data_IF_159864670680
#
_entry.id   IF_159864670680
#
_cell.length_a   1.000
_cell.length_b   1.000
_cell.length_c   1.000
_cell.angle_alpha   90.00
_cell.angle_beta   90.00
_cell.angle_gamma   90.00
#
_symmetry.space_group_name_H-M   'P 1'
#
loop_
_entity.id
_entity.type
_entity.pdbx_description
1 polymer ?
#
# COMPACT_ATOMS: atom_id res chain seq x y z
N UNK A 1 -22.72 1.14 21.04
CA UNK A 1 -21.74 0.62 20.60
C UNK A 1 -21.86 1.58 19.30
N UNK A 2 -20.84 2.18 18.45
CA UNK A 2 -20.47 3.19 17.69
C UNK A 2 -20.27 2.28 15.86
N UNK A 3 -21.04 2.84 15.23
CA UNK A 3 -20.93 1.75 14.46
C UNK A 3 -19.76 2.19 13.53
N UNK A 4 -19.24 1.34 12.92
CA UNK A 4 -17.73 1.46 12.58
C UNK A 4 -17.60 2.22 10.73
N UNK A 5 -16.73 2.87 10.81
CA UNK A 5 -16.83 3.82 8.95
C UNK A 5 -17.33 2.45 8.05
N UNK A 6 -16.89 1.16 8.10
CA UNK A 6 -16.45 0.31 7.22
C UNK A 6 -18.11 -0.20 6.86
N UNK A 7 -18.84 -0.87 8.28
CA UNK A 7 -20.28 -0.67 8.70
C UNK A 7 -21.21 0.52 7.79
N UNK A 8 -20.86 1.67 7.95
CA UNK A 8 -21.52 2.42 7.41
C UNK A 8 -21.66 2.91 6.11
N UNK A 9 -20.23 2.55 5.35
CA UNK A 9 -20.02 2.75 4.01
C UNK A 9 -20.69 0.51 3.34
N UNK A 10 -20.67 0.05 4.56
CA UNK A 10 -21.50 -1.25 4.08
C UNK A 10 -23.01 -1.18 3.89
N UNK A 11 -23.88 -0.31 4.75
CA UNK A 11 -24.74 0.17 4.53
C UNK A 11 -25.59 0.56 3.36
N UNK A 12 -24.84 1.02 2.33
CA UNK A 12 -25.93 0.82 1.20
C UNK A 12 -24.96 0.89 -0.11
N UNK A 13 -24.93 -0.37 -0.78
CA UNK A 13 -24.76 -1.08 -2.07
C UNK A 13 -23.87 -0.25 -2.85
N UNK A 14 -24.21 1.29 -3.06
CA UNK A 14 -23.58 2.35 -3.50
C UNK A 14 -22.07 2.34 -3.07
N UNK A 15 -21.93 2.57 -1.89
CA UNK A 15 -20.92 2.89 -1.23
C UNK A 15 -20.06 1.77 -0.92
N UNK A 16 -20.61 0.53 -0.87
CA UNK A 16 -19.62 -0.79 -0.96
C UNK A 16 -19.01 -0.83 -2.17
N UNK A 17 -19.84 -1.04 -3.17
CA UNK A 17 -18.98 -1.13 -4.98
C UNK A 17 -17.83 -0.07 -4.68
N UNK A 18 -18.08 1.04 -4.22
CA UNK A 18 -16.93 2.09 -4.37
C UNK A 18 -16.07 1.73 -3.69
N UNK A 19 -16.02 1.01 -2.66
CA UNK A 19 -15.34 0.58 -1.76
C UNK A 19 -14.51 -0.09 -2.42
N UNK A 20 -15.28 -1.40 -2.52
CA UNK A 20 -14.90 -2.27 -3.76
C UNK A 20 -13.81 -2.07 -4.35
N UNK A 21 -14.62 -1.07 -5.52
CA UNK A 21 -13.42 -0.55 -6.74
C UNK A 21 -12.12 0.18 -5.48
N UNK A 22 -11.95 0.54 -4.49
CA UNK A 22 -11.09 1.04 -4.07
C UNK A 22 -10.07 0.03 -3.23
N UNK A 23 -10.53 -1.21 -2.83
CA UNK A 23 -9.57 -2.54 -2.29
C UNK A 23 -9.34 -3.12 -3.70
N UNK A 24 -9.56 -2.79 -4.53
CA UNK A 24 -8.98 -3.52 -5.96
C UNK A 24 -7.76 -2.18 -6.58
N UNK A 25 -8.06 -1.36 -6.44
CA UNK A 25 -6.82 -0.51 -6.79
C UNK A 25 -5.52 -0.61 -5.63
N UNK A 26 -5.97 -0.97 -3.86
CA UNK A 26 -5.48 -1.41 -3.15
C UNK A 26 -4.65 -2.79 -3.87
N UNK A 27 -5.24 -3.59 -4.03
CA UNK A 27 -4.53 -4.73 -4.18
C UNK A 27 -3.91 -4.99 -5.68
N UNK A 28 -4.17 -4.42 -7.07
CA UNK A 28 -3.21 -3.64 -7.61
C UNK A 28 -1.87 -3.11 -7.49
N UNK A 29 -1.69 -2.41 -6.31
CA UNK A 29 -0.46 -1.46 -6.36
C UNK A 29 0.07 -2.63 -5.04
N UNK A 30 -0.26 -3.77 -4.30
CA UNK A 30 0.42 -4.76 -4.12
C UNK A 30 1.13 -5.57 -4.75
N UNK A 31 0.08 -6.11 -5.73
CA UNK A 31 0.47 -7.17 -7.07
C UNK A 31 1.82 -6.11 -7.66
N UNK A 32 2.16 -4.95 -7.99
CA UNK A 32 3.16 -3.94 -8.30
C UNK A 32 4.35 -4.31 -7.89
N UNK A 33 3.90 -4.26 -5.97
CA UNK A 33 4.81 -4.49 -5.02
C UNK A 33 5.39 -5.17 -5.02
N UNK A 34 4.85 -6.45 -4.96
CA UNK A 34 5.68 -8.04 -4.87
C UNK A 34 5.47 -8.77 -5.92
N UNK A 35 5.38 -8.13 -7.34
CA UNK A 35 5.40 -9.07 -8.79
C UNK A 35 7.05 -9.35 -9.13
N UNK A 36 6.94 -10.21 -9.23
CA UNK A 36 8.54 -11.09 -9.37
C UNK A 36 9.23 -10.58 -11.14
N UNK A 37 9.26 -9.49 -10.99
CA UNK A 37 10.14 -9.19 -11.87
C UNK A 37 11.28 -8.82 -11.84
N UNK A 38 12.78 -9.70 -12.07
CA UNK A 38 13.71 -9.98 -11.24
C UNK A 38 14.94 -9.14 -12.51
N UNK A 39 14.24 -8.62 -13.47
CA UNK A 39 14.88 -8.18 -14.63
C UNK A 39 14.95 -6.71 -15.46
N UNK A 40 14.16 -6.05 -14.07
CA UNK A 40 13.34 -4.51 -14.82
C UNK A 40 13.95 -3.94 -13.44
N UNK A 41 15.23 -3.02 -13.60
CA UNK A 41 15.33 -2.52 -12.59
C UNK A 41 14.05 -1.33 -12.45
N UNK A 42 13.86 -1.29 -11.23
CA UNK A 42 13.65 -0.32 -10.17
C UNK A 42 12.35 1.14 -10.56
N UNK A 43 12.36 1.46 -11.84
CA UNK A 43 11.33 2.48 -11.68
C UNK A 43 10.12 2.35 -11.62
N UNK A 44 9.06 2.64 -10.67
CA UNK A 44 7.79 2.73 -10.80
C UNK A 44 7.48 1.41 -9.99
N UNK A 45 8.07 0.77 -8.84
CA UNK A 45 7.71 -0.82 -7.92
C UNK A 45 7.38 0.46 -6.65
N UNK A 46 6.24 0.62 -6.54
CA UNK A 46 6.22 1.10 -5.34
C UNK A 46 6.64 1.05 -3.60
N UNK A 47 7.71 1.58 -3.82
CA UNK A 47 8.23 0.28 -2.34
C UNK A 47 8.66 1.86 -0.76
N UNK A 48 8.28 1.73 0.36
CA UNK A 48 8.12 2.58 1.03
C UNK A 48 6.71 3.04 1.79
N UNK A 49 5.95 4.21 1.47
CA UNK A 49 5.16 4.79 2.30
C UNK A 49 4.16 4.09 1.44
N UNK A 50 4.15 4.00 0.02
CA UNK A 50 2.96 4.04 -0.75
C UNK A 50 2.54 2.49 -0.33
N UNK A 51 3.61 1.54 -0.43
CA UNK A 51 3.63 0.15 -0.36
C UNK A 51 2.64 0.21 1.29
N UNK A 52 3.65 0.90 1.96
CA UNK A 52 3.05 0.28 3.52
C UNK A 52 1.29 0.98 3.56
N UNK A 53 1.05 1.93 3.27
CA UNK A 53 -0.15 2.91 3.19
C UNK A 53 -1.08 1.32 2.57
N UNK A 54 -1.26 0.83 1.58
CA UNK A 54 -1.67 -0.14 0.94
C UNK A 54 -1.67 -1.59 1.52
N UNK A 55 -0.78 -1.97 2.60
CA UNK A 55 -0.48 -2.93 3.26
C UNK A 55 -1.81 -2.54 4.43
N UNK A 56 -1.67 -1.09 5.11
CA UNK A 56 -2.47 -1.05 5.80
C UNK A 56 -4.33 -0.81 5.76
N UNK A 57 -4.35 -0.79 4.58
CA UNK A 57 -5.82 -0.31 4.17
C UNK A 57 -6.12 -2.28 3.40
N UNK A 58 -5.47 -2.62 3.30
CA UNK A 58 -5.28 -4.03 2.98
C UNK A 58 -5.62 -4.84 4.35
N UNK A 59 -5.23 -4.65 5.61
CA UNK A 59 -5.29 -4.84 6.84
C UNK A 59 -6.97 -4.74 7.42
N UNK A 60 -7.10 -3.19 6.90
CA UNK A 60 -8.27 -2.76 7.41
C UNK A 60 -9.33 -3.22 6.46
N UNK A 61 -9.42 -3.47 5.36
CA UNK A 61 -10.40 -3.94 4.52
C UNK A 61 -10.52 -5.84 4.91
N UNK A 62 -9.31 -6.10 5.60
CA UNK A 62 -9.58 -8.16 5.81
C UNK A 62 -9.80 -8.04 7.03
N UNK A 63 -10.09 -6.94 8.12
CA UNK A 63 -10.31 -7.26 9.89
C UNK A 63 -12.03 -6.93 9.44
N UNK A 64 -12.64 -5.99 8.32
CA UNK A 64 -14.06 -5.99 8.19
C UNK A 64 -14.73 -7.15 7.62
N UNK A 65 -15.76 -7.57 8.67
CA UNK A 65 -16.63 -8.58 7.88
C UNK A 65 -17.25 -8.68 7.11
N UNK A 66 -17.69 -7.10 6.68
CA UNK A 66 -18.63 -7.17 5.40
C UNK A 66 -17.17 -7.15 3.33
N UNK A 67 -15.78 -6.66 3.74
CA UNK A 67 -14.72 -6.87 2.71
C UNK A 67 -14.25 -7.74 2.94
N UNK A 68 -14.21 -8.87 3.98
CA UNK A 68 -12.93 -9.67 3.99
C UNK A 68 -13.45 -11.15 3.21
N UNK A 69 -13.99 -11.41 2.31
CA UNK A 69 -14.61 -12.18 1.70
C UNK A 69 -13.74 -11.52 0.33
N UNK A 70 -14.01 -10.60 0.31
CA UNK A 70 -14.15 -9.44 -1.29
C UNK A 70 -12.17 -9.55 -1.45
N UNK A 71 -11.49 -9.60 -0.39
CA UNK A 71 -10.16 -9.00 0.02
C UNK A 71 -9.36 -10.87 0.18
N UNK A 72 -9.56 -11.50 0.35
CA UNK A 72 -9.45 -13.22 0.28
C UNK A 72 -9.05 -13.23 -1.30
N UNK A 73 -10.40 -13.37 -2.06
CA UNK A 73 -10.58 -13.36 -3.04
C UNK A 73 -9.06 -12.41 -4.30
N UNK A 74 -9.70 -11.26 -4.00
CA UNK A 74 -8.59 -10.59 -4.68
C UNK A 74 -6.92 -10.90 -4.01
N UNK A 75 -6.92 -10.69 -3.29
CA UNK A 75 -5.44 -11.31 -2.36
C UNK A 75 -4.84 -12.69 -2.68
N UNK A 76 -5.62 -13.43 -3.07
CA UNK A 76 -4.94 -14.82 -3.32
C UNK A 76 -3.96 -14.94 -3.97
N UNK A 77 -3.76 -14.50 -4.82
CA UNK A 77 -2.79 -14.51 -6.14
C UNK A 77 -1.42 -13.88 -5.56
N UNK A 78 -1.38 -12.40 -4.76
CA UNK A 78 -0.64 -11.75 -3.80
C UNK A 78 0.01 -13.08 -2.90
N UNK A 79 -0.80 -13.43 -1.92
CA UNK A 79 -0.23 -14.08 -0.99
C UNK A 79 0.46 -15.53 -1.80
N UNK A 80 0.10 -16.28 -2.82
CA UNK A 80 0.80 -17.12 -3.71
C UNK A 80 1.83 -17.29 -3.68
N UNK A 81 1.84 -15.37 -4.81
CA UNK A 81 3.16 -15.41 -4.86
C UNK A 81 4.38 -14.92 -3.57
N UNK A 82 4.00 -14.55 -2.43
CA UNK A 82 4.65 -14.35 -1.47
C UNK A 82 5.07 -15.74 -0.67
N UNK A 83 4.32 -16.66 -0.09
CA UNK A 83 4.38 -17.67 0.40
C UNK A 83 5.23 -18.78 -0.74
N UNK A 84 5.14 -18.52 -2.24
CA UNK A 84 5.86 -19.79 -2.72
C UNK A 84 7.14 -19.12 -3.00
N UNK A 85 7.58 -18.17 -2.49
CA UNK A 85 9.41 -17.90 -2.49
C UNK A 85 9.76 -18.68 -1.62
N UNK A 86 11.10 -19.08 -1.98
CA UNK A 86 11.81 -19.89 -1.38
C UNK A 86 12.45 -19.38 0.30
N UNK A 87 12.90 -19.75 0.98
CA UNK A 87 13.05 -19.18 2.30
C UNK A 87 13.99 -18.06 2.31
N UNK A 88 15.26 -18.31 1.85
CA UNK A 88 16.13 -17.09 1.23
C UNK A 88 15.42 -16.14 0.35
N UNK A 89 14.57 -16.26 -0.61
CA UNK A 89 14.27 -14.99 -0.70
C UNK A 89 12.84 -14.63 -0.42
N UNK A 90 12.48 -15.60 0.69
CA UNK A 90 11.18 -14.06 1.61
C UNK A 90 12.37 -13.70 2.42
N UNK A 91 13.63 -14.00 3.18
CA UNK A 91 14.44 -13.54 4.07
C UNK A 91 14.88 -12.07 3.07
N UNK A 92 15.53 -12.30 1.92
CA UNK A 92 16.04 -11.39 0.84
C UNK A 92 14.74 -10.03 0.90
N UNK A 93 13.73 -10.80 0.35
CA UNK A 93 12.76 -9.43 -0.07
C UNK A 93 12.37 -9.56 1.04
N UNK A 94 11.77 -9.36 2.09
CA UNK A 94 11.31 -9.39 3.33
C UNK A 94 11.47 -8.49 4.97
N UNK A 95 12.67 -9.57 5.34
CA UNK A 95 13.41 -9.35 6.53
C UNK A 95 14.62 -8.51 6.38
N UNK A 96 15.24 -8.15 4.87
CA UNK A 96 16.04 -7.11 4.47
C UNK A 96 15.88 -5.99 4.50
N UNK A 97 16.98 -4.85 5.17
CA UNK A 97 16.70 -3.50 5.34
C UNK A 97 17.66 -3.15 3.89
N UNK A 98 18.22 -4.22 3.21
CA UNK A 98 19.17 -3.04 2.19
C UNK A 98 18.56 -2.96 0.73
N UNK A 99 17.57 -1.83 0.96
CA UNK A 99 17.00 -0.92 0.01
C UNK A 99 17.59 -0.08 -0.39
N UNK A 100 17.66 -0.14 -1.89
CA UNK A 100 18.90 0.89 -2.65
C UNK A 100 17.82 2.40 -2.08
N UNK A 101 16.58 2.35 -2.43
CA UNK A 101 15.93 3.67 -2.26
C UNK A 101 14.36 3.61 -2.27
N UNK A 102 14.03 4.00 -0.89
CA UNK A 102 12.16 3.93 -0.84
C UNK A 102 11.85 5.43 -1.41
N UNK A 103 10.57 5.34 -1.49
CA UNK A 103 9.38 6.35 -1.35
C UNK A 103 9.39 7.17 0.06
N UNK A 104 10.31 8.43 -0.61
CA UNK A 104 10.13 9.68 0.83
C UNK A 104 8.79 9.90 1.03
N UNK A 105 8.23 10.25 1.87
CA UNK A 105 6.78 11.48 1.73
C UNK A 105 7.78 13.17 1.95
N UNK A 106 7.13 14.09 1.38
CA UNK A 106 7.53 15.10 1.91
C UNK A 106 6.31 16.39 2.06
N UNK A 107 6.42 17.46 3.12
CA UNK A 107 5.57 18.62 2.94
C UNK A 107 6.32 19.42 2.71
N UNK A 108 5.25 19.99 1.62
CA UNK A 108 5.62 21.57 1.18
C UNK A 108 5.38 22.80 2.02
N UNK A 109 6.03 23.63 2.49
CA UNK A 109 5.53 24.86 2.94
C UNK A 109 5.28 25.74 1.92
N UNK A 110 4.32 25.99 1.32
CA UNK A 110 3.50 26.72 0.14
C UNK A 110 3.55 28.16 0.55
N UNK A 111 4.91 29.10 0.20
CA UNK A 111 4.52 30.69 0.75
C UNK A 111 3.97 31.00 -0.72
N UNK A 112 2.64 31.32 -0.32
CA UNK A 112 1.66 31.62 -1.80
C UNK A 112 2.31 33.47 -2.28
N UNK A 113 2.30 34.11 -1.30
CA UNK A 113 3.06 35.63 -1.69
C UNK A 113 4.61 35.24 -2.57
N UNK A 114 5.43 35.30 -1.69
CA UNK A 114 6.88 34.44 -2.73
C UNK A 114 6.74 33.40 -3.67
N UNK A 115 5.45 32.78 -4.08
CA UNK A 115 5.41 32.24 -5.16
C UNK A 115 4.75 33.09 -6.20
N UNK A 116 3.80 33.84 -5.97
CA UNK A 116 2.86 35.17 -6.87
C UNK A 116 4.26 36.31 -6.87
N UNK A 117 4.84 37.25 -5.72
CA UNK A 117 6.24 37.85 -5.98
C UNK A 117 6.73 37.11 -7.26
N UNK A 118 7.58 35.71 -7.25
CA UNK A 118 8.46 35.53 -8.27
C UNK A 118 7.66 35.66 -9.77
N UNK A 119 6.62 35.14 -9.77
CA UNK A 119 5.76 35.15 -11.51
C UNK A 119 5.98 36.64 -11.91
N UNK A 120 5.28 37.79 -11.21
CA UNK A 120 5.72 39.09 -11.24
C UNK A 120 6.91 39.55 -11.55
N UNK A 121 7.68 39.10 -10.77
CA UNK A 121 9.21 39.69 -11.00
C UNK A 121 10.12 39.04 -12.23
N UNK A 122 9.70 37.53 -12.88
CA UNK A 122 9.74 36.93 -13.92
C UNK A 122 9.24 36.90 -14.96
N UNK A 123 7.89 37.92 -15.03
CA UNK A 123 7.22 38.13 -16.30
C UNK A 123 7.80 39.91 -16.69
N UNK A 124 8.44 40.39 -16.09
CA UNK A 124 8.91 41.92 -15.73
C UNK A 124 10.18 41.64 -16.89
N UNK A 125 9.63 42.61 -17.91
CA UNK A 125 10.89 42.47 -18.81
C UNK A 125 12.18 43.29 -18.63
N UNK A 126 12.15 44.05 -17.74
CA UNK A 126 13.29 44.84 -17.06
C UNK A 126 14.23 44.58 -16.29
N UNK A 127 13.60 43.04 -15.91
CA UNK A 127 14.79 42.60 -14.70
C UNK A 127 15.30 41.23 -15.51
N UNK A 128 16.55 40.50 -15.22
CA UNK A 128 16.72 39.38 -16.27
C UNK A 128 18.07 39.09 -14.63
N UNK A 129 17.59 38.96 -13.65
CA UNK A 129 18.21 38.31 -12.53
C UNK A 129 16.89 37.43 -12.03
N UNK A 130 17.43 35.98 -12.47
CA UNK A 130 16.06 35.01 -12.14
C UNK A 130 16.49 34.97 -10.88
N UNK A 131 15.82 34.81 -9.66
CA UNK A 131 15.97 34.47 -8.48
C UNK A 131 15.29 33.05 -7.85
N UNK A 132 16.19 32.21 -7.74
CA UNK A 132 15.58 30.94 -7.59
C UNK A 132 14.71 30.73 -6.51
N UNK A 133 13.33 30.45 -6.66
CA UNK A 133 12.15 30.00 -6.00
C UNK A 133 12.68 28.87 -4.96
N UNK A 134 13.38 29.06 -3.56
CA UNK A 134 13.50 27.49 -3.02
C UNK A 134 12.09 27.12 -2.16
N UNK A 135 11.89 25.94 -2.23
CA UNK A 135 10.85 25.60 -2.24
C UNK A 135 11.20 25.24 -0.59
N UNK A 136 11.13 24.92 0.77
CA UNK A 136 11.14 24.66 1.76
C UNK A 136 10.44 23.00 1.73
N UNK A 137 11.45 21.65 1.29
CA UNK A 137 10.76 20.61 1.77
C UNK A 137 10.66 19.73 2.83
N UNK A 138 10.18 19.23 3.86
CA UNK A 138 9.94 18.86 5.19
C UNK A 138 10.07 17.45 4.76
N UNK A 139 10.82 16.62 4.51
CA UNK A 139 11.35 14.92 3.90
C UNK A 139 11.15 14.82 5.48
N UNK A 140 9.90 13.58 5.13
CA UNK A 140 9.90 12.50 6.09
C UNK A 140 10.17 11.07 5.63
N UNK A 141 11.35 10.93 5.70
CA UNK A 141 12.16 9.52 5.83
C UNK A 141 12.04 8.38 6.62
N UNK A 142 11.51 7.24 6.20
CA UNK A 142 11.54 6.24 7.59
C UNK A 142 13.04 5.33 7.47
N UNK A 143 13.59 5.09 8.55
CA UNK A 143 14.67 4.21 8.71
C UNK A 143 14.26 2.94 8.07
N UNK A 144 15.10 2.02 7.29
CA UNK A 144 14.86 1.18 7.14
C UNK A 144 14.56 -0.40 7.51
N UNK A 145 15.30 -0.17 8.58
CA UNK A 145 14.47 -1.34 9.97
C UNK A 145 13.51 -1.32 10.44
N UNK A 146 12.96 -0.27 10.30
CA UNK A 146 11.18 0.24 10.52
C UNK A 146 10.50 0.14 9.34
N UNK A 147 10.73 0.05 8.45
CA UNK A 147 10.34 -0.33 7.21
C UNK A 147 10.02 -1.62 7.28
N UNK A 148 11.35 -2.42 7.52
CA UNK A 148 10.67 -4.08 7.18
C UNK A 148 10.17 -4.74 8.13
N UNK A 149 10.01 -4.09 8.94
CA UNK A 149 9.47 -4.61 10.62
C UNK A 149 7.69 -4.11 10.12
N UNK A 150 7.82 -2.89 9.80
CA UNK A 150 6.04 -2.78 9.50
C UNK A 150 5.53 -3.42 8.37
N UNK A 151 6.46 -3.44 7.55
CA UNK A 151 5.68 -4.01 6.29
C UNK A 151 5.63 -5.63 6.55
N UNK A 152 6.45 -6.50 7.74
CA UNK A 152 6.18 -8.02 8.23
C UNK A 152 5.16 -8.05 9.38
N UNK A 153 5.02 -7.05 10.47
CA UNK A 153 4.24 -6.75 10.84
C UNK A 153 2.53 -6.67 10.03
N UNK A 154 2.54 -5.72 9.42
CA UNK A 154 1.20 -5.84 8.05
C UNK A 154 0.88 -6.98 7.73
N UNK A 155 1.86 -7.73 6.95
CA UNK A 155 1.68 -9.03 6.08
C UNK A 155 1.30 -9.93 7.17
N UNK A 156 1.63 -10.26 8.40
CA UNK A 156 0.99 -11.30 9.30
C UNK A 156 -0.11 -10.40 9.99
N UNK A 157 -0.46 -9.78 10.20
CA UNK A 157 -1.99 -8.95 10.61
C UNK A 157 -2.95 -9.43 9.14
N UNK A 158 -2.61 -8.91 8.39
CA UNK A 158 -3.20 -9.16 6.80
C UNK A 158 -3.61 -10.67 6.71
N UNK A 159 -2.58 -12.01 7.35
CA UNK A 159 -2.80 -13.40 7.19
C UNK A 159 -3.73 -13.77 7.96
N UNK A 160 -3.51 -13.14 9.10
CA UNK A 160 -4.65 -13.89 10.31
C UNK A 160 -5.35 -13.04 10.13
N UNK A 161 -6.10 -12.21 9.30
CA UNK A 161 -7.29 -11.39 9.45
C UNK A 161 -7.91 -12.51 8.23
N UNK A 162 -7.42 -12.76 7.29
CA UNK A 162 -7.68 -14.29 6.50
C UNK A 162 -8.28 -15.40 6.96
N UNK A 163 -7.34 -16.10 8.34
CA UNK A 163 -7.76 -17.20 9.17
C UNK A 163 -8.63 -17.08 9.77
N UNK A 164 -9.83 -15.67 9.92
CA UNK A 164 -10.77 -16.17 10.79
C UNK A 164 -11.68 -15.96 9.64
N UNK A 165 -12.41 -17.55 9.29
CA UNK A 165 -13.13 -18.01 8.45
C UNK A 165 -14.35 -17.64 8.63
N UNK A 166 -15.41 -17.10 8.21
CA UNK A 166 -16.65 -16.59 9.12
C UNK A 166 -17.56 -17.66 7.79
N UNK A 167 -18.20 -18.53 7.76
CA UNK A 167 -18.60 -19.72 7.51
C UNK A 167 -19.89 -19.30 6.36
N UNK A 168 -20.73 -18.11 7.13
CA UNK A 168 -21.57 -17.78 6.29
C UNK A 168 -21.29 -16.75 5.64
N UNK A 169 -20.21 -16.08 5.07
CA UNK A 169 -20.27 -15.22 4.41
C UNK A 169 -18.82 -15.78 3.50
N UNK A 170 -18.06 -16.31 3.47
CA UNK A 170 -17.50 -17.61 2.71
C UNK A 170 -17.53 -18.73 2.24
N UNK A 171 -17.76 -18.61 1.23
CA UNK A 171 -18.46 -19.84 -0.05
C UNK A 171 -16.97 -20.93 0.23
N UNK A 172 -17.35 -22.46 0.53
CA UNK A 172 -16.98 -23.69 0.87
C UNK A 172 -15.25 -23.76 0.05
N UNK A 173 -15.11 -23.03 -0.81
CA UNK A 173 -14.01 -22.98 -1.93
C UNK A 173 -12.57 -22.35 -1.23
N UNK A 174 -13.36 -21.14 -0.11
CA UNK A 174 -12.26 -20.66 0.14
C UNK A 174 -11.19 -21.61 1.10
N UNK A 175 -11.58 -22.66 1.87
CA UNK A 175 -10.84 -23.26 2.92
C UNK A 175 -10.15 -24.00 2.25
N UNK A 176 -10.22 -24.63 1.04
CA UNK A 176 -9.61 -25.83 -0.51
C UNK A 176 -8.63 -24.38 -0.45
N UNK A 177 -9.20 -23.35 -1.26
CA UNK A 177 -7.81 -22.89 -1.68
C UNK A 177 -6.49 -22.07 -0.79
N UNK A 178 -7.12 -21.42 0.36
CA UNK A 178 -6.05 -21.96 1.96
C UNK A 178 -5.49 -22.76 1.84
N UNK A 179 -6.18 -23.51 1.90
CA UNK A 179 -5.11 -25.77 2.47
C UNK A 179 -4.28 -25.88 1.02
N UNK A 180 -4.61 -25.30 0.13
CA UNK A 180 -4.34 -26.09 -1.02
C UNK A 180 -2.61 -25.16 -1.20
N UNK A 181 -3.15 -23.58 -1.13
CA UNK A 181 -1.88 -22.97 -1.00
C UNK A 181 -1.24 -22.73 0.06
N UNK A 182 -1.48 -23.78 1.11
CA UNK A 182 -0.30 -23.84 2.16
C UNK A 182 0.10 -25.27 2.14
N UNK A 183 -0.67 -26.63 1.49
CA UNK A 183 -0.45 -27.42 1.23
C UNK A 183 0.47 -27.66 0.00
N UNK A 184 0.87 -26.66 -0.80
CA UNK A 184 1.91 -26.67 -2.03
C UNK A 184 3.55 -26.44 -1.11
N UNK A 185 3.48 -25.63 -0.30
CA UNK A 185 4.48 -25.64 0.49
C UNK A 185 5.06 -26.52 1.46
#
# INVERSE_FOLDING_TARGET
ESISYLDEVASSTKSLELSKSVALEVFELLKKAFGRNPGHLTAGRPMGFVQLNAMRLADIFSDDSNFRSYMILCFTEVLTAIISLSHGDFLSCWCSSNLSETEEDASLEYDIFAAVGWVLHNTSPDVKDATNLEFNLTRNSMLKASYAHHRTSLFIKFFANLHCFVPNVCEGWFLVNILHILGQT
#
